data_IF_780436478824
#
_entry.id   IF_780436478824
#
_cell.length_a   1.000
_cell.length_b   1.000
_cell.length_c   1.000
_cell.angle_alpha   90.00
_cell.angle_beta   90.00
_cell.angle_gamma   90.00
#
_symmetry.space_group_name_H-M   'P 1'
#
loop_
_entity.id
_entity.type
_entity.pdbx_description
1 polymer ?
#
# COMPACT_ATOMS: atom_id res chain seq x y z
N UNK A 1 2.20 1.20 14.35
CA UNK A 1 2.35 -0.12 14.65
C UNK A 1 2.29 -0.02 16.05
N UNK A 2 2.90 0.43 16.60
CA UNK A 2 1.82 0.28 18.25
C UNK A 2 0.21 0.43 18.56
N UNK A 3 0.32 1.73 17.98
CA UNK A 3 -1.29 1.77 17.77
C UNK A 3 -2.15 0.32 17.86
N UNK A 4 -2.01 0.01 16.29
CA UNK A 4 -2.58 -1.85 16.15
C UNK A 4 -2.32 -2.39 16.80
N UNK A 5 -1.42 -2.70 17.51
CA UNK A 5 -0.63 -3.80 18.17
C UNK A 5 -1.62 -3.28 19.27
N UNK A 6 -1.58 -2.73 19.92
CA UNK A 6 -2.73 -2.02 21.46
C UNK A 6 -3.86 -2.70 21.32
N UNK A 7 -4.54 -2.53 20.17
CA UNK A 7 -5.98 -2.40 19.65
C UNK A 7 -6.20 -3.51 19.14
N UNK A 8 -5.49 -4.54 18.50
CA UNK A 8 -6.10 -6.06 18.40
C UNK A 8 -6.16 -6.89 18.93
N UNK A 9 -6.85 -7.58 18.91
CA UNK A 9 -7.32 -8.84 19.87
C UNK A 9 -5.95 -9.41 20.23
N UNK A 10 -5.39 -9.98 21.39
CA UNK A 10 -4.72 -10.54 22.06
C UNK A 10 -4.47 -11.92 21.62
N UNK A 11 -5.70 -12.50 21.03
CA UNK A 11 -6.21 -13.58 20.47
C UNK A 11 -5.55 -13.86 18.93
N UNK A 12 -5.58 -12.75 18.29
CA UNK A 12 -4.76 -12.71 16.89
C UNK A 12 -3.47 -12.46 16.57
N UNK A 13 -2.87 -14.04 17.25
CA UNK A 13 -1.50 -14.24 17.17
C UNK A 13 -0.68 -14.09 15.54
N UNK A 14 -1.64 -14.74 14.52
CA UNK A 14 -1.17 -14.63 13.08
C UNK A 14 -0.94 -13.32 13.05
N UNK A 15 -1.83 -12.19 12.95
CA UNK A 15 -1.80 -10.60 12.43
C UNK A 15 -1.03 -10.14 13.68
N UNK A 16 -0.96 -10.07 14.69
CA UNK A 16 0.14 -9.62 15.65
C UNK A 16 1.84 -9.73 14.93
N UNK A 17 2.06 -11.42 14.44
CA UNK A 17 3.15 -11.39 14.16
C UNK A 17 3.59 -11.09 12.61
N UNK A 18 2.34 -10.71 11.69
CA UNK A 18 2.37 -9.93 10.63
C UNK A 18 2.99 -8.82 10.57
N UNK A 19 2.70 -7.92 11.26
CA UNK A 19 2.76 -6.64 12.06
C UNK A 19 4.03 -6.92 12.68
N UNK A 20 4.50 -7.15 13.32
CA UNK A 20 5.29 -7.63 13.76
C UNK A 20 6.66 -7.89 12.89
N UNK A 21 6.68 -8.65 11.99
CA UNK A 21 7.58 -8.85 11.34
C UNK A 21 7.54 -8.10 10.30
N UNK A 22 6.32 -7.25 9.54
CA UNK A 22 6.68 -5.97 8.00
C UNK A 22 7.47 -4.62 9.03
N UNK A 23 7.08 -4.73 10.68
CA UNK A 23 7.82 -3.77 11.16
C UNK A 23 9.70 -3.89 11.21
N UNK A 24 9.58 -4.94 11.61
CA UNK A 24 11.44 -5.39 11.31
C UNK A 24 11.95 -5.30 9.93
N UNK A 25 11.04 -5.72 9.26
CA UNK A 25 11.78 -6.32 7.47
C UNK A 25 12.14 -4.91 7.20
N UNK A 26 11.00 -3.62 7.22
CA UNK A 26 10.88 -2.21 7.04
C UNK A 26 12.00 -1.16 7.82
N UNK A 27 11.96 -1.47 9.22
CA UNK A 27 12.78 -0.98 10.15
C UNK A 27 12.65 -0.18 10.25
N UNK A 28 11.02 0.03 11.13
CA UNK A 28 9.92 1.07 11.55
C UNK A 28 10.61 1.66 12.70
N UNK A 29 10.80 2.76 12.27
CA UNK A 29 10.92 3.68 13.77
C UNK A 29 9.68 4.42 14.22
N UNK A 30 9.89 4.27 15.34
CA UNK A 30 8.72 4.90 16.27
C UNK A 30 8.84 6.35 16.66
N UNK A 31 8.04 7.57 15.59
CA UNK A 31 7.97 8.60 15.96
C UNK A 31 6.40 9.31 15.57
N UNK A 32 6.26 10.47 15.81
CA UNK A 32 4.64 10.77 15.44
C UNK A 32 4.68 10.89 13.51
N UNK A 33 3.14 10.31 13.39
CA UNK A 33 3.40 11.09 11.92
C UNK A 33 2.28 11.83 11.53
N UNK A 34 2.40 12.65 10.44
CA UNK A 34 1.57 13.54 9.79
C UNK A 34 2.69 14.43 9.06
N UNK A 35 2.46 15.66 8.92
CA UNK A 35 3.23 17.15 8.29
C UNK A 35 4.24 16.43 9.25
N UNK A 36 5.55 16.73 8.30
CA UNK A 36 7.04 16.61 8.91
C UNK A 36 7.53 18.06 8.27
N UNK A 37 8.59 18.26 8.90
CA UNK A 37 9.31 19.46 8.74
C UNK A 37 10.52 18.83 7.88
N UNK A 38 10.10 18.64 6.46
CA UNK A 38 11.42 18.10 5.69
C UNK A 38 11.40 19.52 4.78
N UNK A 39 12.35 19.95 4.32
CA UNK A 39 12.72 21.09 3.50
C UNK A 39 13.02 20.13 2.02
N UNK A 40 12.74 21.42 0.98
CA UNK A 40 12.59 20.70 -0.40
C UNK A 40 11.44 20.58 -1.46
N UNK A 41 11.51 19.88 -2.49
CA UNK A 41 10.47 19.89 -3.33
C UNK A 41 9.76 18.55 -3.50
N UNK A 42 10.68 17.60 -3.00
CA UNK A 42 10.51 16.07 -3.00
C UNK A 42 10.44 16.04 -1.30
N UNK A 43 9.43 15.22 -0.69
CA UNK A 43 9.57 15.10 0.91
C UNK A 43 8.92 13.35 0.65
N UNK A 44 9.54 12.65 1.83
CA UNK A 44 9.18 11.47 2.03
C UNK A 44 8.36 11.00 2.87
N UNK A 45 7.61 9.71 2.87
CA UNK A 45 6.19 9.18 4.39
C UNK A 45 6.73 7.72 3.92
N UNK A 46 6.11 7.48 5.29
CA UNK A 46 6.03 6.04 5.43
C UNK A 46 4.57 5.33 5.95
N UNK A 47 4.08 4.17 5.50
CA UNK A 47 2.47 4.25 5.96
C UNK A 47 2.42 2.96 6.04
N UNK A 48 1.92 2.35 7.27
CA UNK A 48 1.22 0.73 7.41
C UNK A 48 -0.42 0.52 7.26
N UNK A 49 -0.27 -0.56 6.41
CA UNK A 49 -1.56 -1.48 6.30
C UNK A 49 -1.68 -2.46 6.70
N UNK A 50 -3.03 -2.86 7.35
CA UNK A 50 -2.72 -4.50 7.67
C UNK A 50 -4.31 -5.13 7.61
N UNK A 51 -4.79 -6.11 7.03
CA UNK A 51 -5.65 -6.74 6.53
C UNK A 51 -5.53 -8.60 7.23
N UNK A 52 -6.47 -8.57 7.72
CA UNK A 52 -7.82 -10.25 7.79
C UNK A 52 -8.11 -10.41 7.25
N UNK A 53 -7.86 -10.92 5.82
CA UNK A 53 -8.35 -11.43 4.79
C UNK A 53 -9.16 -12.67 5.10
N UNK A 54 -10.62 -12.46 4.38
CA UNK A 54 -11.66 -13.54 4.68
C UNK A 54 -11.43 -14.10 5.81
N UNK A 55 -11.58 -13.42 7.57
CA UNK A 55 -12.00 -13.76 8.68
C UNK A 55 -10.60 -13.90 9.19
N UNK A 56 -10.26 -15.46 8.48
CA UNK A 56 -8.93 -16.25 9.12
C UNK A 56 -8.36 -17.14 8.20
N UNK A 57 -8.52 -16.65 6.71
CA UNK A 57 -7.22 -17.42 5.85
C UNK A 57 -6.54 -16.79 5.92
N UNK A 58 -5.78 -15.95 5.79
CA UNK A 58 -4.80 -14.92 5.02
C UNK A 58 -4.88 -13.65 5.82
N UNK A 59 -3.50 -13.15 6.36
CA UNK A 59 -3.29 -12.19 6.96
C UNK A 59 -1.86 -11.62 6.71
N UNK A 60 -2.30 -10.23 6.18
CA UNK A 60 -1.52 -9.72 5.65
C UNK A 60 -1.09 -8.05 6.53
N UNK A 61 0.55 -7.49 6.22
CA UNK A 61 0.37 -6.70 6.53
C UNK A 61 1.48 -5.46 5.63
N UNK A 62 1.63 -4.32 5.45
CA UNK A 62 2.72 -3.77 4.30
C UNK A 62 3.08 -2.72 5.09
N UNK A 63 3.88 -2.09 4.28
CA UNK A 63 4.50 -0.80 4.52
C UNK A 63 5.03 -0.36 3.58
N UNK A 64 4.79 0.73 3.04
CA UNK A 64 4.89 1.35 1.56
C UNK A 64 5.74 2.78 2.28
N UNK A 65 6.78 2.89 1.10
CA UNK A 65 7.95 3.79 1.64
C UNK A 65 7.63 5.10 -0.11
N UNK A 66 7.04 6.38 -0.11
CA UNK A 66 6.87 6.80 -0.72
C UNK A 66 7.64 8.21 -0.98
N UNK A 67 7.53 9.17 -2.34
CA UNK A 67 8.07 10.34 -2.66
C UNK A 67 7.13 11.07 -3.02
N UNK A 68 7.00 12.45 -2.21
CA UNK A 68 5.83 13.27 -3.07
C UNK A 68 6.62 14.38 -3.37
N UNK A 69 6.27 15.01 -4.98
CA UNK A 69 6.97 15.97 -5.12
C UNK A 69 5.56 17.58 -5.06
N UNK A 70 6.30 18.33 -3.80
CA UNK A 70 5.23 19.32 -3.96
C UNK A 70 5.30 19.98 -4.80
N UNK A 71 5.59 20.69 -5.38
CA UNK A 71 5.43 21.38 -6.56
C UNK A 71 4.61 21.01 -7.77
N UNK A 72 4.16 19.66 -7.89
CA UNK A 72 3.59 19.14 -8.82
C UNK A 72 2.23 18.13 -8.14
N UNK A 73 2.28 17.54 -7.32
CA UNK A 73 1.68 16.70 -6.52
C UNK A 73 1.77 15.39 -6.72
N UNK A 74 2.74 15.13 -7.74
CA UNK A 74 3.28 13.14 -8.24
C UNK A 74 3.90 12.80 -6.56
N UNK A 75 3.30 11.57 -6.82
CA UNK A 75 3.34 10.35 -5.71
C UNK A 75 4.30 9.28 -6.42
N UNK A 76 5.31 9.15 -5.69
CA UNK A 76 6.23 7.84 -6.42
C UNK A 76 6.06 6.77 -4.92
N UNK A 77 5.73 5.67 -5.41
CA UNK A 77 5.65 4.41 -4.54
C UNK A 77 7.97 3.98 -5.04
N UNK A 78 8.44 4.14 -3.68
CA UNK A 78 9.69 3.79 -4.19
C UNK A 78 10.02 1.97 -3.53
N UNK A 79 9.45 1.93 -2.32
CA UNK A 79 9.69 0.72 -2.21
C UNK A 79 8.38 0.19 -1.19
N UNK A 80 8.12 -1.20 -1.07
CA UNK A 80 6.57 -1.65 -0.48
C UNK A 80 7.20 -3.31 0.14
N UNK A 81 7.02 -3.14 1.21
CA UNK A 81 7.52 -4.36 2.45
C UNK A 81 5.99 -4.92 2.34
N UNK A 82 5.82 -6.24 2.50
CA UNK A 82 4.86 -7.00 2.65
C UNK A 82 5.24 -8.47 3.75
N UNK A 83 4.82 -8.36 4.93
CA UNK A 83 4.79 -9.67 5.76
C UNK A 83 3.25 -10.63 5.41
N UNK A 84 3.47 -11.42 4.55
CA UNK A 84 2.20 -12.19 4.16
C UNK A 84 2.06 -13.50 5.11
N UNK A 85 0.89 -14.18 5.46
CA UNK A 85 0.68 -15.46 6.02
C UNK A 85 -0.81 -15.96 5.31
N UNK A 86 -0.40 -17.01 4.74
CA UNK A 86 -1.47 -17.69 3.92
C UNK A 86 -2.13 -19.29 4.48
N UNK A 87 -1.06 -19.38 5.70
CA UNK A 87 -0.95 -21.10 5.83
C UNK A 87 0.88 -21.54 5.19
N UNK A 88 -0.14 -22.68 5.23
CA UNK A 88 1.23 -23.60 4.48
C UNK A 88 1.21 -22.85 2.95
N UNK A 89 2.83 -22.61 2.70
CA UNK A 89 3.44 -22.08 1.17
C UNK A 89 3.87 -23.73 0.50
N UNK A 90 3.00 -23.54 -0.57
CA UNK A 90 3.13 -24.70 -1.89
C UNK A 90 4.29 -24.36 -2.74
N UNK A 91 4.29 -23.08 -3.50
CA UNK A 91 5.11 -22.57 -3.98
C UNK A 91 5.37 -21.20 -3.93
N UNK A 92 6.79 -20.94 -3.22
CA UNK A 92 6.85 -19.26 -2.65
C UNK A 92 7.32 -18.46 -3.81
N UNK A 93 7.22 -18.96 -5.08
CA UNK A 93 7.98 -18.27 -6.12
C UNK A 93 6.72 -17.72 -6.92
N UNK A 94 5.44 -18.77 -6.84
CA UNK A 94 4.33 -18.31 -7.49
C UNK A 94 3.86 -17.48 -6.40
N UNK A 95 3.62 -17.53 -4.70
CA UNK A 95 3.00 -16.64 -3.67
C UNK A 95 3.86 -15.25 -4.14
N UNK A 96 4.89 -14.96 -4.45
CA UNK A 96 5.87 -13.70 -4.78
C UNK A 96 4.76 -12.93 -5.96
N UNK A 97 5.19 -14.10 -7.02
CA UNK A 97 4.48 -13.89 -8.44
C UNK A 97 2.50 -13.06 -8.04
N UNK A 98 2.05 -13.51 -6.85
CA UNK A 98 0.83 -13.23 -6.88
C UNK A 98 1.09 -11.67 -6.08
N UNK A 99 2.01 -11.72 -4.98
CA UNK A 99 1.64 -9.98 -4.28
C UNK A 99 2.67 -9.56 -5.58
N UNK A 100 3.15 -9.92 -6.40
CA UNK A 100 3.56 -8.40 -7.19
C UNK A 100 2.64 -7.93 -8.25
N UNK A 101 1.84 -8.66 -8.53
CA UNK A 101 0.53 -8.43 -9.39
C UNK A 101 -0.41 -7.78 -8.75
N UNK A 102 -0.83 -8.08 -7.56
CA UNK A 102 -1.51 -7.16 -6.01
C UNK A 102 -0.91 -6.22 -5.79
N UNK A 103 -0.36 -5.69 -5.72
CA UNK A 103 0.89 -4.50 -5.63
C UNK A 103 0.79 -3.64 -7.03
N UNK A 104 1.20 -4.10 -7.70
CA UNK A 104 1.55 -3.40 -8.99
C UNK A 104 0.17 -2.79 -9.81
N UNK A 105 -0.87 -3.95 -9.29
CA UNK A 105 -1.85 -3.39 -10.06
C UNK A 105 -2.42 -2.44 -9.35
N UNK A 106 -2.45 -2.51 -8.11
CA UNK A 106 -3.17 -1.73 -7.28
C UNK A 106 -2.66 -0.68 -7.24
N UNK A 107 -1.77 -0.40 -7.10
CA UNK A 107 -0.64 1.37 -6.83
C UNK A 107 -1.05 1.54 -8.65
N UNK A 108 -1.34 1.16 -9.60
CA UNK A 108 -1.97 1.22 -10.51
C UNK A 108 -2.81 2.87 -10.84
N UNK A 109 -4.05 1.37 -9.89
CA UNK A 109 -5.54 2.09 -9.85
C UNK A 109 -5.54 3.01 -8.54
N UNK A 110 -4.23 2.96 -7.44
CA UNK A 110 -4.59 4.01 -6.38
C UNK A 110 -3.71 4.89 -7.14
N UNK A 111 -2.79 5.26 -8.10
CA UNK A 111 -2.57 6.46 -8.09
C UNK A 111 -2.93 7.29 -9.99
N UNK A 112 -3.01 6.14 -10.43
CA UNK A 112 -3.11 6.51 -12.46
C UNK A 112 -4.43 6.12 -12.50
N UNK A 113 -4.76 5.11 -12.57
CA UNK A 113 -6.68 4.40 -13.77
C UNK A 113 -7.43 5.29 -12.66
N UNK A 114 -8.09 5.82 -13.88
CA UNK A 114 -9.50 6.41 -13.66
C UNK A 114 -10.56 6.11 -14.50
N UNK A 115 -11.64 5.32 -14.61
CA UNK A 115 -12.90 5.01 -15.54
C UNK A 115 -13.19 6.30 -15.52
N UNK A 116 -13.81 6.95 -16.84
CA UNK A 116 -13.90 7.62 -17.28
C UNK A 116 -15.34 7.44 -17.93
N UNK A 117 -16.48 8.05 -17.86
CA UNK A 117 -17.78 7.76 -18.06
C UNK A 117 -18.85 8.87 -18.48
N UNK A 118 -20.14 9.18 -19.58
CA UNK A 118 -20.97 9.96 -19.56
C UNK A 118 -22.21 9.38 -18.89
N UNK A 119 -23.12 10.02 -19.58
CA UNK A 119 -24.55 9.34 -18.91
C UNK A 119 -24.58 8.49 -20.44
N UNK A 120 -24.39 8.30 -20.94
CA UNK A 120 -24.70 7.01 -22.21
C UNK A 120 -23.19 6.11 -22.72
N UNK A 121 -22.20 5.96 -21.92
CA UNK A 121 -21.41 5.53 -22.36
C UNK A 121 -19.78 5.55 -21.17
N UNK A 122 -18.62 4.70 -21.49
CA UNK A 122 -17.44 4.58 -20.77
C UNK A 122 -16.87 5.91 -21.91
N UNK A 123 -15.87 6.61 -21.41
CA UNK A 123 -15.28 7.47 -22.55
C UNK A 123 -13.67 6.96 -22.34
N UNK A 124 -13.48 6.42 -21.68
CA UNK A 124 -11.54 5.89 -21.66
C UNK A 124 -11.89 4.62 -22.14
N UNK A 125 -11.31 4.73 -23.97
CA UNK A 125 -11.69 3.48 -24.87
C UNK A 125 -10.12 2.99 -25.10
N UNK A 126 -9.30 3.43 -24.54
CA UNK A 126 -8.07 3.11 -25.19
C UNK A 126 -6.99 3.50 -24.08
N UNK A 127 -5.65 2.75 -24.20
CA UNK A 127 -4.65 3.22 -23.47
C UNK A 127 -4.04 4.59 -23.05
N UNK A 128 -4.41 5.49 -24.08
CA UNK A 128 -4.13 6.72 -23.99
C UNK A 128 -5.06 7.74 -22.74
N UNK A 129 -6.54 6.98 -22.96
CA UNK A 129 -7.47 7.33 -22.23
C UNK A 129 -7.46 6.74 -20.55
N UNK A 130 -7.11 5.59 -20.71
CA UNK A 130 -7.19 4.50 -19.70
C UNK A 130 -5.96 4.39 -18.95
N UNK A 131 -4.52 5.76 -18.79
CA UNK A 131 -3.16 5.39 -18.36
C UNK A 131 -2.94 4.31 -17.33
N UNK A 132 -2.06 3.41 -17.68
CA UNK A 132 -1.81 2.33 -15.95
C UNK A 132 -0.17 2.73 -15.72
N UNK A 133 0.06 2.25 -14.43
CA UNK A 133 1.23 2.02 -14.30
C UNK A 133 2.64 1.63 -15.32
N UNK A 134 3.86 2.24 -15.22
CA UNK A 134 4.82 1.79 -16.30
C UNK A 134 5.73 0.85 -15.51
N UNK A 135 6.58 0.15 -16.27
CA UNK A 135 7.83 -0.71 -15.84
C UNK A 135 8.57 0.42 -14.84
N UNK A 136 9.05 1.50 -15.54
CA UNK A 136 10.05 2.58 -14.36
C UNK A 136 9.55 3.26 -13.08
N UNK A 137 7.84 2.87 -12.86
CA UNK A 137 7.34 3.09 -11.48
C UNK A 137 6.82 2.65 -10.64
N UNK A 138 7.05 1.00 -10.96
CA UNK A 138 7.42 -0.23 -10.25
C UNK A 138 8.16 0.41 -9.15
N UNK A 139 7.83 0.06 -7.79
CA UNK A 139 8.45 0.14 -6.74
C UNK A 139 9.39 -1.48 -6.21
N UNK A 140 10.64 -1.21 -5.70
CA UNK A 140 11.04 -2.41 -4.90
C UNK A 140 10.21 -2.98 -3.88
N UNK A 141 10.02 -4.09 -4.50
CA UNK A 141 9.81 -4.91 -3.67
C UNK A 141 10.38 -6.17 -2.56
N UNK A 142 9.82 -6.06 -1.33
CA UNK A 142 10.60 -6.64 -0.31
C UNK A 142 9.75 -7.47 0.53
N UNK A 143 9.86 -9.24 0.75
CA UNK A 143 9.15 -9.82 1.28
C UNK A 143 9.30 -10.66 2.04
N UNK A 144 8.51 -10.84 3.11
CA UNK A 144 8.70 -11.88 5.00
C UNK A 144 7.87 -12.78 4.69
N UNK A 145 7.62 -14.03 4.10
CA UNK A 145 6.62 -15.01 4.04
C UNK A 145 6.70 -15.73 4.96
N UNK A 146 5.74 -15.84 5.47
CA UNK A 146 5.52 -16.45 6.56
C UNK A 146 4.87 -17.84 6.55
N UNK A 147 5.98 -18.79 6.94
CA UNK A 147 5.41 -20.43 5.99
C UNK A 147 4.55 -21.05 7.47
N UNK A 148 3.93 -21.53 7.35
CA UNK A 148 2.66 -22.35 8.65
C UNK A 148 2.87 -23.63 7.70
N UNK A 149 3.75 -25.18 7.84
CA UNK A 149 3.78 -25.96 7.15
C UNK A 149 2.63 -26.95 7.99
N UNK A 150 2.51 -26.54 8.63
CA UNK A 150 0.98 -27.61 9.68
C UNK A 150 -0.42 -26.81 9.55
N UNK A 151 -0.47 -25.77 8.57
CA UNK A 151 -1.54 -25.39 8.35
C UNK A 151 -1.90 -25.45 7.10
N UNK A 152 -3.73 -25.56 7.02
CA UNK A 152 -4.31 -25.41 5.80
C UNK A 152 -3.35 -24.53 4.93
N UNK A 153 -3.08 -24.64 3.70
CA UNK A 153 -3.00 -23.51 2.69
C UNK A 153 -4.00 -22.90 2.29
N UNK A 154 -3.64 -21.36 2.11
CA UNK A 154 -5.17 -19.99 1.47
C UNK A 154 -4.55 -19.70 0.22
N UNK A 155 -5.57 -18.84 -0.42
CA UNK A 155 -5.65 -18.34 -0.88
C UNK A 155 -4.38 -16.84 -1.24
N UNK A 156 -3.84 -16.51 -2.03
CA UNK A 156 -2.77 -15.34 -1.83
C UNK A 156 -3.32 -14.24 -2.82
N UNK A 157 -4.08 -14.96 -3.95
CA UNK A 157 -4.92 -14.03 -5.26
C UNK A 157 -5.03 -12.49 -5.03
N UNK A 158 -5.58 -12.08 -4.32
CA UNK A 158 -6.25 -10.84 -3.73
C UNK A 158 -5.95 -10.15 -2.45
N UNK A 159 -5.24 -10.72 -1.58
CA UNK A 159 -5.51 -10.14 0.16
C UNK A 159 -4.34 -8.62 -0.44
N UNK A 160 -3.28 -9.26 -0.99
CA UNK A 160 -2.48 -7.82 -0.92
C UNK A 160 -3.02 -6.83 -1.71
N UNK A 161 -3.71 -6.78 -2.08
CA UNK A 161 -4.14 -5.71 -3.39
C UNK A 161 -5.23 -5.02 -2.35
N UNK A 162 -5.66 -5.50 -1.09
CA UNK A 162 -6.90 -4.69 -0.07
C UNK A 162 -6.38 -3.90 0.60
N UNK A 163 -4.57 -4.28 1.48
CA UNK A 163 -3.98 -3.01 1.89
C UNK A 163 -3.13 -1.91 1.33
N UNK A 164 -3.10 -2.33 -0.02
CA UNK A 164 -2.07 -1.41 -0.83
C UNK A 164 -2.36 0.73 -1.10
N UNK A 165 -4.06 0.98 -1.40
CA UNK A 165 -4.11 2.24 -1.03
C UNK A 165 -4.12 2.72 0.42
N UNK A 166 -4.03 2.11 1.34
CA UNK A 166 -4.08 2.47 2.43
C UNK A 166 -2.71 2.75 3.37
N UNK A 167 -2.01 1.97 2.44
CA UNK A 167 -0.39 2.16 2.96
C UNK A 167 -0.04 3.18 2.60
N UNK A 168 -0.51 3.60 1.32
CA UNK A 168 -0.04 4.25 0.14
C UNK A 168 -0.48 5.75 0.60
N UNK A 169 -1.60 6.22 1.00
CA UNK A 169 -2.54 7.32 1.75
C UNK A 169 -1.88 7.62 3.10
N UNK A 170 -1.66 6.33 3.76
CA UNK A 170 -0.90 6.82 5.32
C UNK A 170 0.59 7.16 5.08
N UNK A 171 1.35 6.61 4.08
CA UNK A 171 2.51 7.43 3.63
C UNK A 171 2.35 8.69 3.11
N UNK A 172 1.61 9.14 2.52
CA UNK A 172 0.69 10.66 1.64
C UNK A 172 0.78 11.46 2.98
N UNK A 173 -0.25 11.05 4.07
CA UNK A 173 -0.04 11.69 5.17
C UNK A 173 1.73 11.89 5.77
N UNK A 174 2.09 11.10 6.10
CA UNK A 174 3.17 10.90 6.85
C UNK A 174 4.33 11.57 5.81
N UNK A 175 4.40 12.03 5.06
CA UNK A 175 4.61 13.16 3.84
C UNK A 175 4.69 14.56 4.13
N UNK A 176 3.16 14.90 3.89
CA UNK A 176 2.57 16.12 3.68
C UNK A 176 1.66 16.40 4.72
N UNK A 177 1.08 15.71 5.57
CA UNK A 177 0.11 15.88 6.21
C UNK A 177 -1.26 16.13 5.80
N UNK A 178 -1.74 15.63 4.65
CA UNK A 178 -2.41 15.65 4.42
C UNK A 178 -3.46 14.08 4.01
N UNK A 179 -4.70 14.01 4.57
CA UNK A 179 -5.14 12.63 4.23
C UNK A 179 -6.09 12.71 2.75
N UNK A 180 -5.14 11.66 1.67
CA UNK A 180 -5.95 11.20 0.68
C UNK A 180 -7.21 10.51 0.86
N UNK A 181 -8.39 10.73 0.16
CA UNK A 181 -9.70 9.98 0.48
C UNK A 181 -10.65 9.72 -0.75
N UNK A 182 -9.82 9.54 -1.95
CA UNK A 182 -10.63 9.58 -3.21
C UNK A 182 -9.25 9.35 -3.75
N UNK A 183 -9.92 7.76 -4.63
CA UNK A 183 -8.52 7.49 -5.75
C UNK A 183 -9.03 8.20 -6.82
N UNK A 184 -8.50 7.58 -8.11
CA UNK A 184 -6.80 7.74 -8.19
C UNK A 184 -6.32 9.09 -7.17
N UNK A 185 -5.29 8.88 -6.56
CA UNK A 185 -4.51 10.32 -5.86
C UNK A 185 -3.80 11.03 -7.45
N UNK A 186 -4.32 10.97 -8.25
CA UNK A 186 -3.58 12.49 -8.96
C UNK A 186 -3.12 13.23 -8.55
N UNK A 187 -2.13 14.10 -9.21
CA UNK A 187 -1.32 15.06 -8.97
C UNK A 187 -2.07 16.43 -8.43
N UNK A 188 -3.29 16.62 -9.54
CA UNK A 188 -4.20 17.62 -9.37
C UNK A 188 -4.79 17.45 -8.22
N UNK A 189 -5.36 16.54 -7.94
CA UNK A 189 -6.24 16.08 -6.54
C UNK A 189 -5.35 16.48 -4.89
N UNK A 190 -3.84 15.94 -5.04
CA UNK A 190 -2.98 16.11 -4.01
C UNK A 190 -2.82 17.56 -3.92
N UNK A 191 -2.39 18.33 -5.33
CA UNK A 191 -2.19 19.77 -4.97
C UNK A 191 -3.78 20.35 -4.67
N UNK A 192 -4.67 20.25 -4.40
CA UNK A 192 -5.85 20.73 -4.95
C UNK A 192 -5.98 20.05 -2.24
N UNK A 193 -5.77 18.86 -2.41
CA UNK A 193 -5.69 18.35 -1.02
C UNK A 193 -4.77 19.61 0.08
N UNK A 194 -3.73 19.82 -0.67
CA UNK A 194 -2.42 20.50 0.45
C UNK A 194 -3.02 22.06 0.14
N UNK A 195 -3.86 22.19 -0.84
CA UNK A 195 -4.25 24.16 -0.51
C UNK A 195 -5.14 24.40 0.53
N UNK A 196 -6.13 22.85 0.48
CA UNK A 196 -6.71 23.19 1.47
C UNK A 196 -6.52 22.92 3.42
N UNK A 197 -5.00 22.29 3.13
CA UNK A 197 -4.70 22.07 4.06
C UNK A 197 -3.57 23.41 5.01
N UNK A 198 -3.26 24.09 4.26
CA UNK A 198 -2.32 24.94 4.38
C UNK A 198 -3.20 26.00 5.02
#
# INVERSE_FOLDING_TARGET
>A
IDFRLKYLDPADKRGIEALERVAALAKWEKRPSGKRDQSGDIVTGRGVAYCKYELVRTYIAAIADVEVKRSTGEIRVRKFYLAHDCGQIINPDGLKNQLDGNVIQTISRTLVEELKFNRAMVTSLDWDSYPILRFPQIPEMVYDLIDRPNEKPWGAGEPAAAIVPCAISNAVFDAIGVRMRSVPFTPDKVLAAMKHAA
#
